data_IF_716817453788
#
_entry.id   IF_716817453788
#
_cell.length_a   1.000
_cell.length_b   1.000
_cell.length_c   1.000
_cell.angle_alpha   90.00
_cell.angle_beta   90.00
_cell.angle_gamma   90.00
#
_symmetry.space_group_name_H-M   'P 1'
#
loop_
_entity.id
_entity.type
_entity.pdbx_description
1 polymer ?
#
# COMPACT_ATOMS: atom_id res chain seq x y z
N UNK A 1 -45.99 13.59 14.17
CA UNK A 1 -47.01 13.02 15.03
C UNK A 1 -48.78 13.17 14.72
N UNK A 2 -49.39 11.94 15.22
CA UNK A 2 -50.49 11.47 15.05
C UNK A 2 -51.72 12.49 15.77
N UNK A 3 -53.06 12.49 15.14
CA UNK A 3 -53.85 13.18 16.00
C UNK A 3 -53.92 14.45 16.84
N UNK A 4 -53.22 15.25 16.25
CA UNK A 4 -52.61 16.60 16.60
C UNK A 4 -54.15 17.37 17.04
N UNK A 5 -54.46 18.11 18.02
CA UNK A 5 -55.76 19.05 17.65
C UNK A 5 -55.10 20.31 17.25
N UNK A 6 -56.08 20.76 16.07
CA UNK A 6 -56.15 21.61 15.62
C UNK A 6 -57.82 22.41 16.30
N UNK A 7 -57.14 23.66 16.33
CA UNK A 7 -58.54 24.47 16.95
C UNK A 7 -58.33 25.82 16.04
N UNK A 8 -59.79 26.00 15.87
CA UNK A 8 -60.40 27.40 15.21
C UNK A 8 -60.37 28.32 15.83
N UNK A 9 -59.38 29.40 15.71
CA UNK A 9 -59.11 30.39 16.34
C UNK A 9 -60.16 31.48 16.31
N UNK A 10 -60.55 32.23 15.58
CA UNK A 10 -61.98 32.70 14.74
C UNK A 10 -61.95 32.35 13.15
N UNK A 11 -63.75 33.20 13.51
CA UNK A 11 -64.26 32.82 12.10
C UNK A 11 -64.80 34.45 12.24
N UNK A 12 -64.72 34.81 10.09
CA UNK A 12 -65.26 35.90 10.10
C UNK A 12 -66.63 35.48 9.14
N UNK A 13 -67.95 36.14 9.33
CA UNK A 13 -68.45 35.56 8.53
C UNK A 13 -68.60 37.29 7.20
N UNK A 14 -69.37 36.87 6.48
CA UNK A 14 -70.07 37.86 5.41
C UNK A 14 -71.16 37.64 4.80
N UNK A 15 -71.46 38.72 4.08
CA UNK A 15 -72.69 38.35 3.62
C UNK A 15 -72.58 36.99 2.11
N UNK A 16 -73.25 36.73 2.35
CA UNK A 16 -73.75 35.61 0.85
C UNK A 16 -74.47 36.10 -0.20
N UNK A 17 -74.58 35.51 -0.45
CA UNK A 17 -75.87 35.08 -2.14
C UNK A 17 -77.19 34.93 -1.53
N UNK A 18 -78.15 35.30 -1.72
CA UNK A 18 -79.74 34.96 -1.91
C UNK A 18 -80.17 35.65 -0.49
N UNK A 19 -79.63 37.00 -0.15
CA UNK A 19 -80.22 37.52 1.25
C UNK A 19 -79.27 36.95 2.36
N UNK A 20 -78.23 36.16 2.64
CA UNK A 20 -78.12 36.44 3.45
C UNK A 20 -77.10 36.66 4.18
N UNK A 21 -77.15 37.61 5.66
CA UNK A 21 -76.52 39.29 6.01
C UNK A 21 -75.59 38.15 7.09
N UNK A 22 -74.53 38.41 7.11
CA UNK A 22 -73.49 38.44 8.30
C UNK A 22 -74.18 38.58 9.42
N UNK A 23 -74.67 40.07 9.57
CA UNK A 23 -75.23 40.64 10.90
C UNK A 23 -76.16 39.87 11.46
N UNK A 24 -77.50 39.00 10.41
CA UNK A 24 -78.02 38.27 11.12
C UNK A 24 -77.76 36.65 12.36
N UNK A 25 -76.31 36.56 12.30
CA UNK A 25 -75.99 35.58 12.76
C UNK A 25 -74.62 35.59 13.25
N UNK A 26 -74.59 34.74 14.32
CA UNK A 26 -73.43 34.91 14.96
C UNK A 26 -73.20 33.91 15.49
N UNK A 27 -71.46 33.12 15.50
CA UNK A 27 -70.54 32.24 15.27
C UNK A 27 -69.63 32.39 16.77
N UNK A 28 -69.36 30.95 17.18
CA UNK A 28 -68.68 30.90 18.31
C UNK A 28 -67.21 30.43 17.30
N UNK A 29 -66.02 30.85 17.85
CA UNK A 29 -64.71 30.21 17.99
C UNK A 29 -64.70 28.92 18.96
N UNK A 30 -63.24 28.23 18.74
CA UNK A 30 -62.92 27.04 19.78
C UNK A 30 -63.61 25.78 19.28
N UNK A 31 -63.75 25.51 17.87
CA UNK A 31 -64.25 24.23 17.74
C UNK A 31 -62.80 23.21 17.29
N UNK A 32 -62.91 22.21 17.47
CA UNK A 32 -61.68 21.51 17.08
C UNK A 32 -61.47 20.17 16.53
N UNK A 33 -60.60 20.15 15.98
CA UNK A 33 -60.83 18.77 15.08
C UNK A 33 -59.31 17.97 15.41
N UNK A 34 -59.03 16.43 14.86
CA UNK A 34 -57.76 16.61 15.06
C UNK A 34 -56.85 16.07 13.41
N UNK A 35 -55.84 16.64 13.29
CA UNK A 35 -54.73 16.32 11.80
C UNK A 35 -53.76 15.77 12.83
N UNK A 36 -52.63 14.86 11.39
CA UNK A 36 -52.09 14.65 11.52
C UNK A 36 -50.42 15.53 11.36
N UNK A 37 -49.59 15.50 11.59
CA UNK A 37 -48.69 16.36 11.07
C UNK A 37 -46.87 14.99 10.96
N UNK A 38 -47.20 14.80 9.58
CA UNK A 38 -45.96 14.01 8.89
C UNK A 38 -44.63 14.49 9.26
N UNK A 39 -43.73 14.03 9.08
CA UNK A 39 -41.98 13.61 8.84
C UNK A 39 -42.13 14.22 7.62
N UNK A 40 -40.81 15.46 7.67
CA UNK A 40 -40.20 15.92 6.68
C UNK A 40 -39.56 15.04 5.60
N UNK A 41 -39.33 14.84 4.38
CA UNK A 41 -37.96 14.11 4.06
C UNK A 41 -37.14 15.43 3.89
N UNK A 42 -35.87 14.41 4.64
CA UNK A 42 -34.60 15.26 4.74
C UNK A 42 -33.42 14.66 3.73
N UNK A 43 -32.84 15.16 3.20
CA UNK A 43 -31.66 13.83 2.16
C UNK A 43 -30.04 14.26 2.42
N UNK A 44 -29.46 14.12 3.08
CA UNK A 44 -28.03 14.28 3.43
C UNK A 44 -26.67 13.55 2.40
N UNK A 45 -26.62 14.50 1.65
CA UNK A 45 -25.06 14.76 0.95
C UNK A 45 -23.95 15.31 0.84
N UNK A 46 -23.38 14.89 0.21
CA UNK A 46 -21.59 15.94 0.07
C UNK A 46 -20.75 15.39 1.46
N UNK A 47 -20.94 14.35 1.93
CA UNK A 47 -19.90 13.54 2.56
C UNK A 47 -18.79 12.82 1.75
N UNK A 48 -17.51 13.36 2.18
CA UNK A 48 -16.59 12.68 1.25
C UNK A 48 -15.42 11.69 2.04
N UNK A 49 -14.75 11.09 1.86
CA UNK A 49 -13.94 10.25 2.54
C UNK A 49 -12.47 10.85 2.08
N UNK A 50 -11.24 11.10 2.67
CA UNK A 50 -9.87 11.13 2.61
C UNK A 50 -9.17 9.66 1.94
N UNK A 51 -8.26 10.57 0.81
CA UNK A 51 -7.39 9.13 0.71
C UNK A 51 -5.83 9.17 1.64
N UNK A 52 -5.83 7.66 1.45
CA UNK A 52 -4.77 7.52 3.03
C UNK A 52 -3.60 6.58 2.24
N UNK A 53 -2.69 6.12 2.88
CA UNK A 53 -1.90 5.50 2.15
C UNK A 53 -1.85 3.73 3.00
N UNK A 54 -1.51 3.15 2.40
CA UNK A 54 -1.87 1.59 3.07
C UNK A 54 -1.19 1.43 4.52
N UNK A 55 -2.17 0.79 5.28
CA UNK A 55 -2.06 1.04 6.82
C UNK A 55 -2.70 -0.25 7.81
N UNK A 56 -2.40 -1.58 6.50
CA UNK A 56 -3.30 -2.90 6.93
C UNK A 56 -4.81 -2.92 7.37
N UNK A 57 -5.58 -1.69 7.95
CA UNK A 57 -6.75 -1.29 8.27
C UNK A 57 -8.10 -0.94 6.87
N UNK A 58 -8.95 -1.32 7.35
CA UNK A 58 -10.44 -0.78 6.39
C UNK A 58 -10.92 0.49 6.87
N UNK A 59 -10.28 1.17 7.90
CA UNK A 59 -11.00 2.58 8.80
C UNK A 59 -10.57 3.75 7.64
N UNK A 60 -12.04 4.34 7.46
CA UNK A 60 -11.70 5.88 6.49
C UNK A 60 -12.08 7.24 7.39
N UNK A 61 -10.64 8.04 7.11
CA UNK A 61 -11.17 9.45 7.57
C UNK A 61 -12.47 10.17 6.73
N UNK A 62 -13.70 10.23 7.15
CA UNK A 62 -14.56 11.10 6.74
C UNK A 62 -14.47 12.29 6.98
N UNK A 63 -14.86 13.50 5.95
CA UNK A 63 -15.05 14.59 5.99
C UNK A 63 -16.53 15.43 6.02
N UNK A 64 -17.28 15.87 6.39
CA UNK A 64 -18.45 16.29 6.74
C UNK A 64 -18.43 18.06 7.00
N UNK A 65 -17.15 18.64 6.39
CA UNK A 65 -17.25 19.99 6.40
C UNK A 65 -18.01 20.24 4.97
N UNK A 66 -18.64 19.81 4.20
CA UNK A 66 -19.28 20.14 3.09
C UNK A 66 -20.67 19.92 3.02
N UNK A 67 -21.09 18.77 3.94
CA UNK A 67 -22.45 18.14 4.30
C UNK A 67 -23.41 19.32 3.96
N UNK A 68 -24.45 18.50 3.02
CA UNK A 68 -25.99 19.27 2.42
C UNK A 68 -27.09 18.40 3.02
N UNK A 69 -27.91 19.29 3.50
CA UNK A 69 -29.04 19.28 4.15
C UNK A 69 -29.86 19.45 3.27
N UNK A 70 -30.70 18.95 2.33
CA UNK A 70 -31.76 19.38 1.56
C UNK A 70 -33.41 18.89 2.23
N UNK A 71 -34.23 20.17 2.15
CA UNK A 71 -35.22 19.99 3.15
C UNK A 71 -35.06 20.41 4.78
N UNK A 72 -34.24 20.71 5.13
CA UNK A 72 -34.06 20.60 6.56
C UNK A 72 -34.85 22.21 6.87
N UNK A 73 -35.22 22.31 7.80
CA UNK A 73 -35.98 24.10 8.19
C UNK A 73 -35.27 24.77 8.92
N UNK A 74 -35.12 26.21 8.31
CA UNK A 74 -33.82 27.30 9.06
C UNK A 74 -34.54 27.12 10.51
N UNK A 75 -33.55 27.46 11.39
CA UNK A 75 -33.74 27.03 13.10
C UNK A 75 -33.48 26.05 13.69
N UNK A 76 -34.11 24.39 12.57
CA UNK A 76 -33.77 23.48 13.72
C UNK A 76 -32.78 23.32 13.89
N UNK A 77 -32.61 22.15 15.18
CA UNK A 77 -31.07 21.76 16.05
C UNK A 77 -31.45 20.59 15.42
N UNK A 78 -30.34 20.17 14.27
CA UNK A 78 -29.98 19.15 13.44
C UNK A 78 -28.13 18.62 13.40
N UNK A 79 -28.03 17.54 13.81
CA UNK A 79 -26.40 17.11 13.65
C UNK A 79 -26.23 15.77 13.09
N UNK A 80 -24.67 15.71 12.45
CA UNK A 80 -24.65 14.46 12.28
C UNK A 80 -23.80 14.03 12.43
N UNK A 81 -23.31 12.57 12.87
CA UNK A 81 -22.01 11.89 13.06
C UNK A 81 -21.53 10.62 12.20
N UNK A 82 -20.70 10.63 11.30
CA UNK A 82 -20.70 9.60 10.46
C UNK A 82 -19.30 8.74 10.86
N UNK A 83 -19.12 7.55 10.12
CA UNK A 83 -17.91 6.63 10.64
C UNK A 83 -17.95 5.89 9.31
N UNK A 84 -16.86 5.58 8.30
CA UNK A 84 -16.76 5.32 7.00
C UNK A 84 -15.52 3.98 7.26
N UNK A 85 -16.03 3.07 6.23
CA UNK A 85 -15.55 1.85 5.95
C UNK A 85 -15.04 1.74 4.41
N UNK A 86 -13.32 0.81 4.73
CA UNK A 86 -13.16 0.97 2.86
C UNK A 86 -13.72 -0.76 2.88
N UNK A 87 -13.84 -0.76 1.73
CA UNK A 87 -14.67 -2.24 1.30
C UNK A 87 -13.75 -3.45 1.67
N UNK A 88 -12.13 -3.08 1.15
CA UNK A 88 -11.24 -4.05 1.93
C UNK A 88 -10.03 -2.97 1.92
N UNK A 89 -9.18 -3.63 2.32
CA UNK A 89 -7.55 -2.84 3.16
C UNK A 89 -6.60 -2.66 2.06
N UNK A 90 -6.74 -3.19 0.55
CA UNK A 90 -5.78 -2.88 -0.31
C UNK A 90 -5.69 -1.62 -1.12
N UNK A 91 -4.37 -1.40 -1.52
CA UNK A 91 -4.55 -0.63 -2.72
C UNK A 91 -4.94 -0.76 -4.00
N UNK A 92 -5.81 0.85 -3.75
CA UNK A 92 -6.69 0.51 -5.45
C UNK A 92 -7.12 2.44 -5.36
N UNK A 93 -7.56 2.33 -6.30
CA UNK A 93 -8.47 3.68 -6.68
C UNK A 93 -9.87 4.03 -7.14
N UNK A 94 -10.78 5.10 -6.13
CA UNK A 94 -11.63 4.87 -6.36
C UNK A 94 -12.29 3.56 -5.28
N UNK A 95 -12.02 3.32 -4.38
CA UNK A 95 -12.34 2.07 -4.03
C UNK A 95 -13.74 2.86 -2.88
N UNK A 96 -14.77 2.03 -2.64
CA UNK A 96 -15.81 2.29 -2.24
C UNK A 96 -15.54 2.60 -0.76
N UNK A 97 -16.37 3.18 -0.09
CA UNK A 97 -16.37 3.91 1.47
C UNK A 97 -17.52 3.66 1.85
N UNK A 98 -18.22 2.61 2.50
CA UNK A 98 -19.05 2.42 3.00
C UNK A 98 -19.65 3.67 4.40
N UNK A 99 -20.58 4.34 3.93
CA UNK A 99 -20.92 5.51 5.61
C UNK A 99 -22.13 4.91 6.59
N UNK A 100 -21.63 4.92 7.31
CA UNK A 100 -22.96 4.67 8.43
C UNK A 100 -22.72 6.02 9.53
N UNK A 101 -24.18 6.61 9.26
CA UNK A 101 -24.56 8.14 9.92
C UNK A 101 -25.69 7.93 10.91
N UNK A 102 -25.18 8.56 11.71
CA UNK A 102 -26.13 8.64 13.04
C UNK A 102 -26.45 10.31 13.14
N UNK A 103 -27.50 10.89 13.57
CA UNK A 103 -28.70 11.98 14.21
C UNK A 103 -28.50 12.38 15.50
N UNK A 104 -28.96 13.78 15.71
CA UNK A 104 -28.79 14.14 16.82
C UNK A 104 -29.23 15.22 17.00
N UNK A 105 -29.87 16.19 17.82
CA UNK A 105 -30.97 17.13 17.98
C UNK A 105 -31.84 17.02 17.89
N UNK A 106 -32.58 18.36 18.61
CA UNK A 106 -34.08 18.12 19.15
C UNK A 106 -35.33 17.98 18.46
N UNK A 107 -34.90 18.16 16.87
CA UNK A 107 -35.93 18.03 15.82
C UNK A 107 -35.64 17.03 14.81
N UNK A 108 -34.52 16.10 15.33
CA UNK A 108 -34.21 14.85 14.41
C UNK A 108 -35.77 14.10 13.98
N UNK A 109 -36.23 13.92 15.10
CA UNK A 109 -37.88 13.01 14.94
C UNK A 109 -38.84 13.66 14.01
N UNK A 110 -38.91 14.95 13.47
CA UNK A 110 -39.48 15.58 12.65
C UNK A 110 -39.26 15.10 10.73
N UNK A 111 -38.09 13.93 11.08
CA UNK A 111 -37.69 14.05 9.49
C UNK A 111 -37.91 12.70 9.05
N UNK A 112 -38.08 12.38 7.64
CA UNK A 112 -37.71 11.17 7.80
C UNK A 112 -36.37 11.21 6.88
N UNK A 113 -35.26 10.73 7.01
CA UNK A 113 -33.56 10.98 6.45
C UNK A 113 -33.36 10.04 5.33
N UNK A 114 -32.87 10.32 4.24
CA UNK A 114 -32.12 9.60 3.41
C UNK A 114 -31.10 10.17 3.36
N UNK A 115 -29.88 8.41 3.87
CA UNK A 115 -28.60 9.27 3.93
C UNK A 115 -28.12 9.18 2.42
N UNK A 116 -26.86 9.62 2.63
CA UNK A 116 -25.79 9.11 1.85
C UNK A 116 -24.97 7.57 2.40
N UNK A 117 -25.55 6.76 1.06
CA UNK A 117 -24.93 5.45 1.96
C UNK A 117 -23.45 5.43 1.50
N UNK A 118 -22.22 5.92 0.61
CA UNK A 118 -20.88 5.48 0.31
C UNK A 118 -20.68 6.93 -0.83
N UNK A 119 -18.99 7.03 -0.38
CA UNK A 119 -18.53 8.02 -1.07
C UNK A 119 -17.07 6.92 -1.70
N UNK A 120 -16.65 7.98 -2.45
CA UNK A 120 -15.00 6.83 -2.54
C UNK A 120 -13.83 7.95 -2.36
N UNK A 121 -12.43 6.65 -1.90
CA UNK A 121 -11.42 7.60 -2.03
C UNK A 121 -10.34 5.90 -2.20
N UNK A 122 -9.08 6.98 -2.31
CA UNK A 122 -7.90 5.85 -2.66
C UNK A 122 -6.87 5.67 -1.69
N UNK A 123 -6.66 4.47 -1.50
CA UNK A 123 -5.62 3.70 -0.65
C UNK A 123 -4.44 3.60 -0.90
N UNK A 124 -3.45 4.08 -1.42
CA UNK A 124 -1.86 4.27 -1.91
C UNK A 124 -0.65 3.42 -1.19
N UNK A 125 0.11 2.69 -1.85
CA UNK A 125 1.01 1.83 -1.79
C UNK A 125 2.06 2.57 -0.72
N UNK A 126 2.23 1.85 0.55
CA UNK A 126 2.99 1.98 1.36
C UNK A 126 4.61 1.64 1.18
N UNK A 127 5.28 2.65 1.20
CA UNK A 127 6.93 2.70 1.03
C UNK A 127 7.34 1.45 2.24
N UNK A 128 8.07 0.77 1.16
CA UNK A 128 9.03 -0.71 1.78
C UNK A 128 10.75 -0.30 1.26
N UNK A 129 11.49 -0.27 2.28
CA UNK A 129 12.63 -0.75 2.20
C UNK A 129 13.06 -1.38 2.59
N UNK A 130 13.77 -2.63 1.49
CA UNK A 130 14.85 -3.41 1.59
C UNK A 130 16.27 -3.52 1.27
N UNK A 131 16.81 -3.85 2.98
CA UNK A 131 18.36 -4.17 2.50
C UNK A 131 19.18 -4.54 3.90
N UNK A 132 20.53 -4.83 3.67
CA UNK A 132 21.38 -5.43 4.90
C UNK A 132 21.62 -6.67 4.40
N UNK A 133 21.48 -6.99 2.71
CA UNK A 133 21.62 -8.18 1.81
C UNK A 133 23.25 -8.06 1.54
N UNK A 134 24.68 -9.13 2.43
CA UNK A 134 25.40 -9.33 2.04
C UNK A 134 25.88 -9.92 0.80
N UNK A 135 27.22 -9.84 0.35
CA UNK A 135 27.73 -10.99 -0.29
C UNK A 135 29.00 -11.63 0.28
N UNK A 136 29.49 -13.09 -0.23
CA UNK A 136 30.58 -13.64 0.66
C UNK A 136 31.52 -13.80 -0.37
N UNK A 137 32.71 -13.74 0.02
CA UNK A 137 34.13 -13.29 -0.94
C UNK A 137 34.18 -14.66 -1.63
N UNK A 138 34.75 -14.79 -2.70
CA UNK A 138 35.08 -16.40 -3.47
C UNK A 138 36.30 -16.57 -3.67
N UNK A 139 36.77 -17.91 -4.04
CA UNK A 139 37.69 -18.05 -4.86
C UNK A 139 37.52 -18.26 -6.08
N UNK A 140 38.02 -17.80 -7.09
CA UNK A 140 38.15 -17.65 -8.76
C UNK A 140 37.16 -19.42 -8.99
N UNK A 141 36.55 -19.14 -9.87
CA UNK A 141 36.14 -20.59 -10.13
C UNK A 141 35.66 -20.19 -11.29
N UNK A 142 36.06 -19.07 -12.32
CA UNK A 142 36.05 -19.01 -13.75
C UNK A 142 33.74 -18.10 -13.62
N UNK A 143 32.95 -17.98 -12.47
CA UNK A 143 31.59 -17.82 -12.85
C UNK A 143 32.02 -16.55 -12.12
N UNK A 144 30.28 -15.55 -12.71
CA UNK A 144 29.65 -14.90 -11.95
C UNK A 144 28.92 -14.37 -10.76
N UNK A 145 28.73 -15.96 -10.74
CA UNK A 145 27.52 -15.98 -9.38
C UNK A 145 28.28 -15.40 -8.19
N UNK A 146 27.02 -14.86 -7.32
CA UNK A 146 27.61 -14.69 -6.21
C UNK A 146 26.73 -15.31 -4.97
N UNK A 147 27.39 -15.82 -3.69
CA UNK A 147 26.68 -16.23 -3.02
C UNK A 147 26.31 -15.09 -1.75
N UNK A 148 24.85 -14.84 -1.67
CA UNK A 148 24.51 -13.78 -0.77
C UNK A 148 24.10 -14.10 0.55
N UNK A 149 24.67 -13.22 1.57
CA UNK A 149 23.97 -13.54 2.99
C UNK A 149 22.42 -12.45 3.04
N UNK A 150 21.65 -13.38 3.47
CA UNK A 150 20.16 -12.73 3.42
C UNK A 150 19.96 -12.74 4.65
N UNK A 151 20.68 -13.63 6.20
CA UNK A 151 20.34 -13.49 7.39
C UNK A 151 19.79 -12.28 8.00
N UNK A 152 20.24 -11.08 7.68
CA UNK A 152 20.13 -9.58 8.23
C UNK A 152 19.51 -8.74 7.29
N UNK A 153 18.75 -9.82 6.12
CA UNK A 153 17.63 -8.71 5.65
C UNK A 153 16.50 -8.04 6.56
N UNK A 154 16.59 -6.91 5.82
CA UNK A 154 15.17 -5.82 6.57
C UNK A 154 14.52 -5.42 5.83
N UNK A 155 12.95 -5.33 6.29
CA UNK A 155 12.01 -4.53 5.66
C UNK A 155 11.70 -3.61 6.15
N UNK A 156 12.15 -2.23 6.01
CA UNK A 156 11.99 -1.07 6.56
C UNK A 156 10.60 -0.56 6.50
N UNK A 157 9.07 -0.44 6.79
CA UNK A 157 8.03 -0.56 6.31
C UNK A 157 7.27 -1.09 6.75
N UNK A 158 7.43 -2.10 6.22
CA UNK A 158 6.59 -3.52 6.44
C UNK A 158 5.82 -3.34 7.71
N UNK A 159 4.56 -3.58 7.55
CA UNK A 159 3.33 -3.81 8.84
C UNK A 159 3.42 -5.60 9.34
N UNK A 160 3.40 -5.18 10.32
CA UNK A 160 3.44 -6.26 11.02
C UNK A 160 2.27 -7.49 11.06
N UNK A 161 2.20 -8.88 10.40
CA UNK A 161 1.39 -9.59 10.24
C UNK A 161 1.02 -9.40 8.68
N UNK A 162 1.46 -8.52 8.07
CA UNK A 162 1.48 -8.76 6.41
C UNK A 162 2.50 -9.59 5.78
N UNK A 163 1.75 -10.70 4.81
CA UNK A 163 2.67 -11.65 4.06
C UNK A 163 3.12 -11.16 3.01
N UNK A 164 4.97 -11.27 3.33
CA UNK A 164 5.81 -10.22 2.71
C UNK A 164 7.13 -11.49 2.62
N UNK A 165 8.17 -12.10 1.84
CA UNK A 165 8.51 -12.80 1.15
C UNK A 165 9.80 -11.87 0.06
N UNK A 166 11.67 -12.31 0.36
CA UNK A 166 12.34 -12.16 -0.46
C UNK A 166 12.80 -12.90 -1.41
N UNK A 167 13.22 -13.46 -2.80
CA UNK A 167 13.99 -13.80 -3.09
C UNK A 167 15.14 -13.11 -3.51
N UNK A 168 16.52 -13.53 -3.60
CA UNK A 168 17.45 -12.83 -3.94
C UNK A 168 18.38 -13.70 -4.66
N UNK A 169 19.56 -12.78 -5.88
CA UNK A 169 20.48 -13.56 -6.70
C UNK A 169 21.65 -12.62 -6.95
N UNK A 170 23.01 -13.14 -6.52
CA UNK A 170 23.83 -12.04 -7.00
C UNK A 170 24.83 -12.70 -8.26
N UNK A 171 25.61 -11.27 -8.78
CA UNK A 171 26.33 -11.73 -9.56
C UNK A 171 27.24 -10.50 -9.58
N UNK A 172 28.10 -10.86 -9.46
CA UNK A 172 29.83 -10.11 -9.84
C UNK A 172 29.30 -9.60 -11.26
N UNK A 173 30.31 -8.03 -11.02
CA UNK A 173 30.56 -7.57 -12.35
C UNK A 173 31.35 -8.20 -13.49
N UNK A 174 32.63 -9.44 -13.08
CA UNK A 174 32.75 -10.21 -14.19
C UNK A 174 33.65 -11.19 -12.71
N UNK A 175 34.23 -12.09 -13.73
CA UNK A 175 34.48 -13.12 -12.81
C UNK A 175 35.96 -13.23 -12.66
N UNK A 176 36.98 -11.89 -12.72
CA UNK A 176 38.64 -12.07 -12.24
C UNK A 176 38.67 -11.55 -11.14
N UNK A 177 39.63 -12.09 -10.64
CA UNK A 177 40.14 -11.68 -9.67
C UNK A 177 40.27 -10.57 -9.15
N UNK A 178 39.83 -10.15 -7.95
CA UNK A 178 39.78 -8.39 -7.59
C UNK A 178 38.98 -7.93 -5.85
N UNK A 179 39.02 -7.61 -5.41
CA UNK A 179 39.03 -6.95 -4.19
C UNK A 179 37.75 -5.84 -4.14
N UNK A 180 36.58 -6.14 -3.33
CA UNK A 180 35.45 -5.07 -3.04
C UNK A 180 35.06 -4.70 -4.66
N UNK A 181 34.95 -6.20 -5.85
CA UNK A 181 34.60 -5.76 -6.85
C UNK A 181 32.82 -5.68 -6.23
N UNK A 182 31.95 -5.10 -7.45
CA UNK A 182 30.15 -5.06 -7.37
C UNK A 182 29.50 -6.20 -7.65
N UNK A 183 28.89 -6.51 -6.59
CA UNK A 183 27.59 -7.45 -7.10
C UNK A 183 26.54 -7.32 -6.74
N UNK A 184 25.80 -7.23 -8.02
CA UNK A 184 24.58 -6.77 -8.78
C UNK A 184 23.58 -7.52 -8.04
N UNK A 185 22.15 -7.23 -6.74
CA UNK A 185 21.72 -8.08 -6.27
C UNK A 185 20.13 -7.70 -7.49
N UNK A 186 19.13 -9.00 -8.15
CA UNK A 186 18.45 -9.14 -8.77
C UNK A 186 17.51 -9.42 -7.48
N UNK A 187 16.38 -8.85 -7.03
CA UNK A 187 15.20 -9.25 -5.77
C UNK A 187 13.70 -9.71 -6.92
N UNK A 188 13.21 -10.56 -5.94
CA UNK A 188 11.33 -10.52 -6.39
C UNK A 188 11.21 -10.87 -4.84
N UNK A 189 9.88 -10.31 -5.03
CA UNK A 189 9.00 -10.61 -3.58
C UNK A 189 7.75 -11.49 -4.24
N UNK A 190 7.15 -11.71 -3.04
CA UNK A 190 5.85 -12.77 -2.89
C UNK A 190 5.46 -12.58 -1.41
N UNK A 191 4.03 -12.59 -1.53
CA UNK A 191 3.43 -12.69 -0.62
C UNK A 191 1.71 -12.38 -0.95
N UNK A 192 0.70 -12.26 -0.27
CA UNK A 192 -0.23 -11.77 -0.44
C UNK A 192 -0.87 -10.24 -0.34
N UNK A 193 0.28 -9.43 0.42
CA UNK A 193 0.72 -8.27 0.86
C UNK A 193 1.57 -7.40 0.32
N UNK A 194 1.91 -8.30 -0.97
CA UNK A 194 3.42 -7.47 -1.60
C UNK A 194 2.76 -6.09 -2.70
N UNK A 195 1.63 -6.09 -3.36
CA UNK A 195 0.97 -5.11 -4.19
C UNK A 195 0.50 -4.06 -3.23
N UNK A 196 0.98 -4.28 -1.72
CA UNK A 196 0.39 -3.09 -1.11
C UNK A 196 1.34 -1.98 -0.89
N UNK A 197 2.71 -2.73 -1.23
CA UNK A 197 3.81 -1.67 -0.93
C UNK A 197 4.31 -1.26 -2.29
N UNK A 198 5.35 -0.17 -2.14
CA UNK A 198 6.31 0.03 -3.11
C UNK A 198 7.66 0.54 -2.78
N UNK A 199 8.33 -0.72 -2.98
CA UNK A 199 9.69 -1.96 -2.95
C UNK A 199 10.58 -0.72 -3.62
N UNK A 200 11.44 -0.61 -2.44
CA UNK A 200 12.76 -0.51 -2.87
C UNK A 200 13.88 -1.01 -2.30
N UNK A 201 14.54 -1.95 -3.55
CA UNK A 201 15.77 -2.51 -3.25
C UNK A 201 16.98 -2.37 -3.28
N UNK A 202 17.35 -3.11 -2.56
CA UNK A 202 18.99 -3.06 -2.19
C UNK A 202 19.63 -3.23 -3.79
N UNK A 203 20.20 -3.12 -4.24
CA UNK A 203 20.36 -3.20 -5.84
C UNK A 203 21.65 -3.44 -6.22
N UNK A 204 23.06 -3.64 -4.98
CA UNK A 204 24.27 -4.07 -4.99
C UNK A 204 24.94 -3.87 -3.70
N UNK A 205 25.90 -4.98 -3.52
CA UNK A 205 26.64 -4.99 -2.62
C UNK A 205 28.15 -5.22 -2.97
N UNK A 206 29.70 -5.49 -2.24
CA UNK A 206 30.36 -5.94 -2.38
C UNK A 206 31.24 -6.74 -1.69
N UNK A 207 31.59 -7.88 -2.51
CA UNK A 207 33.00 -8.69 -2.30
C UNK A 207 34.20 -9.01 -3.14
N UNK A 208 35.02 -9.90 -2.50
CA UNK A 208 36.04 -10.25 -2.99
C UNK A 208 35.82 -11.74 -3.98
N UNK A 209 37.07 -11.95 -5.21
CA UNK A 209 37.50 -12.59 -5.60
C UNK A 209 38.46 -12.98 -5.59
N UNK A 210 39.24 -14.21 -4.84
CA UNK A 210 40.44 -14.21 -4.33
C UNK A 210 41.35 -15.53 -5.36
N UNK A 211 42.55 -15.34 -5.41
CA UNK A 211 43.17 -16.11 -6.53
C UNK A 211 42.34 -17.67 -6.37
N UNK A 212 42.51 -18.55 -7.04
CA UNK A 212 42.62 -19.98 -6.81
C UNK A 212 44.01 -20.67 -6.95
N UNK A 213 44.63 -21.44 -6.01
CA UNK A 213 45.90 -22.02 -5.91
C UNK A 213 46.23 -23.29 -7.11
N UNK A 214 47.21 -23.42 -7.89
CA UNK A 214 47.51 -24.66 -9.00
C UNK A 214 48.55 -25.03 -8.03
N UNK A 215 48.66 -26.14 -8.29
CA UNK A 215 49.87 -26.98 -8.26
C UNK A 215 50.52 -27.29 -9.60
N UNK A 216 51.41 -27.24 -9.43
CA UNK A 216 52.73 -27.49 -10.16
C UNK A 216 53.59 -28.79 -10.18
N UNK A 217 53.81 -29.32 -11.39
CA UNK A 217 54.52 -30.68 -11.20
C UNK A 217 55.69 -30.48 -12.55
N UNK A 218 56.98 -30.86 -12.27
CA UNK A 218 57.92 -30.37 -13.10
C UNK A 218 58.55 -32.24 -13.73
N UNK A 219 59.03 -32.27 -14.93
CA UNK A 219 59.60 -33.74 -15.86
C UNK A 219 60.53 -32.71 -16.42
N UNK A 220 61.71 -33.63 -16.19
CA UNK A 220 62.97 -32.99 -17.51
C UNK A 220 63.46 -34.51 -17.82
N UNK A 221 64.27 -33.54 -19.00
CA UNK A 221 64.35 -35.02 -19.90
C UNK A 221 66.07 -34.79 -19.38
N UNK A 222 66.22 -36.52 -19.84
CA UNK A 222 68.06 -36.68 -19.88
C UNK A 222 68.40 -35.99 -20.94
N UNK A 223 69.88 -35.61 -20.95
CA UNK A 223 70.68 -34.83 -21.44
C UNK A 223 72.31 -35.40 -21.88
N UNK A 224 72.86 -35.62 -22.94
CA UNK A 224 74.06 -36.00 -23.02
C UNK A 224 74.93 -34.95 -22.61
N UNK A 225 76.29 -34.89 -22.12
CA UNK A 225 77.11 -34.33 -21.55
C UNK A 225 77.69 -33.26 -22.58
N UNK A 226 77.25 -31.87 -22.59
CA UNK A 226 77.80 -31.20 -23.51
C UNK A 226 78.28 -29.82 -23.01
N UNK A 227 79.08 -29.95 -21.97
CA UNK A 227 79.62 -28.93 -20.79
C UNK A 227 78.89 -27.94 -20.04
N UNK A 228 77.54 -27.64 -20.10
CA UNK A 228 76.74 -26.69 -19.37
C UNK A 228 75.93 -27.42 -18.89
N UNK A 229 75.40 -26.68 -17.82
CA UNK A 229 74.22 -27.67 -16.77
C UNK A 229 72.39 -26.27 -17.74
N UNK A 230 72.68 -26.18 -18.27
CA UNK A 230 71.23 -26.00 -18.74
C UNK A 230 70.48 -27.33 -19.09
N UNK A 231 69.06 -27.55 -18.27
CA UNK A 231 68.40 -28.73 -18.35
C UNK A 231 66.87 -28.01 -19.01
N UNK A 232 66.34 -29.04 -19.86
CA UNK A 232 64.89 -29.00 -20.40
C UNK A 232 64.24 -29.82 -19.37
N UNK A 233 63.19 -28.88 -19.31
CA UNK A 233 62.44 -29.09 -18.00
C UNK A 233 60.69 -28.98 -18.62
N UNK A 234 59.79 -29.70 -18.80
CA UNK A 234 58.12 -29.72 -18.40
C UNK A 234 57.65 -29.00 -17.75
N UNK A 235 56.95 -28.09 -17.64
CA UNK A 235 55.64 -27.62 -16.43
C UNK A 235 54.28 -28.17 -16.44
N UNK A 236 53.90 -29.03 -15.92
CA UNK A 236 52.30 -28.94 -15.61
C UNK A 236 51.59 -28.13 -14.69
N UNK A 237 50.43 -27.80 -14.92
CA UNK A 237 49.35 -27.15 -13.87
C UNK A 237 48.42 -28.35 -13.95
N UNK A 238 47.64 -28.08 -12.79
CA UNK A 238 46.56 -28.30 -11.88
C UNK A 238 45.53 -27.48 -11.42
N UNK A 239 44.28 -27.76 -11.33
CA UNK A 239 43.26 -26.87 -10.23
C UNK A 239 43.30 -25.55 -11.45
N UNK A 240 43.44 -25.58 -12.89
CA UNK A 240 43.31 -24.51 -13.71
C UNK A 240 41.30 -24.67 -13.89
N UNK A 241 40.27 -23.42 -14.31
CA UNK A 241 39.13 -23.46 -14.70
C UNK A 241 39.02 -24.22 -15.33
N UNK A 242 37.79 -25.35 -15.48
CA UNK A 242 37.18 -25.81 -16.89
C UNK A 242 38.72 -25.70 -18.02
N UNK A 243 38.59 -25.46 -19.33
CA UNK A 243 39.55 -25.33 -20.32
C UNK A 243 40.33 -24.21 -20.20
N UNK A 244 40.92 -23.42 -19.38
CA UNK A 244 41.38 -22.73 -19.59
C UNK A 244 43.19 -22.84 -19.44
N UNK A 245 44.12 -21.93 -20.18
CA UNK A 245 45.47 -22.67 -20.24
C UNK A 245 46.43 -21.18 -20.12
N UNK A 246 47.88 -21.77 -19.27
CA UNK A 246 48.53 -20.35 -18.98
C UNK A 246 49.64 -20.58 -19.90
N UNK A 247 49.78 -19.70 -20.21
CA UNK A 247 51.55 -19.48 -20.56
C UNK A 247 52.56 -19.40 -19.73
N UNK A 248 54.05 -20.27 -20.18
CA UNK A 248 54.60 -20.34 -19.25
C UNK A 248 55.97 -20.00 -19.87
N UNK A 249 56.86 -19.98 -18.57
CA UNK A 249 58.19 -19.79 -19.08
C UNK A 249 59.29 -20.00 -18.35
N UNK A 250 60.03 -20.92 -18.50
CA UNK A 250 60.76 -22.14 -17.73
C UNK A 250 62.43 -21.66 -17.65
N UNK A 251 63.35 -21.89 -16.49
CA UNK A 251 64.54 -21.91 -16.59
C UNK A 251 65.03 -22.69 -15.76
N UNK A 252 66.05 -23.57 -16.10
CA UNK A 252 66.40 -25.21 -15.21
C UNK A 252 67.77 -25.26 -15.68
N UNK A 253 68.58 -25.77 -14.40
CA UNK A 253 69.59 -25.91 -14.80
C UNK A 253 69.75 -27.71 -14.08
N UNK A 254 71.12 -28.93 -14.29
CA UNK A 254 71.79 -29.81 -13.74
C UNK A 254 72.25 -29.33 -12.13
#
# INVERSE_FOLDING_TARGET
GTGKTVTVNSITLSDGSNGGLASNYTVSAGQTTTADITAKSLTVSGITASNKTYDANTNATVNIGSVSYSGLVSGDNFTVSVSGTFDNKNVGTGKTVSLSSSYSGSDVSNYSITNQASTTANVTAKALTVSGITASDKTYDGSTSATLGTSNVLYSGLINGDSFSGSYSGTFNNANVGAGKTVTISSSYSGDDVSNYSVTSQSSTTASIVKKSLTASATASNKTYNGNTTATTTLSFSGLVGSETLGQSVSSTF
#
